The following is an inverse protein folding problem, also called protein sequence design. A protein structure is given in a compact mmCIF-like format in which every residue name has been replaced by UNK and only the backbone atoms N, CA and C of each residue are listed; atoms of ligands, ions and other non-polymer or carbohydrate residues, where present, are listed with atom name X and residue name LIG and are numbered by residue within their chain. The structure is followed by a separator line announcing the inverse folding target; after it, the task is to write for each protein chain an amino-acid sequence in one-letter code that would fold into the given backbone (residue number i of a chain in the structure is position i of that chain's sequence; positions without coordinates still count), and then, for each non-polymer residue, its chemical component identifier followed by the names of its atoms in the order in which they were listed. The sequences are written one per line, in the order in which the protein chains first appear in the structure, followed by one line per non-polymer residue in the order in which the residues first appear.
data_IF_590588017129
#
_entry.id   IF_590588017129
#
_cell.length_a   1.000
_cell.length_b   1.000
_cell.length_c   1.000
_cell.angle_alpha   90.00
_cell.angle_beta   90.00
_cell.angle_gamma   90.00
#
_symmetry.space_group_name_H-M   'P 1'
#
loop_
_entity.id
_entity.type
_entity.pdbx_description
1 polymer ?
#
# COMPACT_ATOMS: atom_id res chain seq x y z
N UNK A 1 -35.30 5.38 26.67
CA UNK A 1 -35.02 6.65 26.68
C UNK A 1 -34.11 6.84 26.73
N UNK A 2 -32.89 6.32 27.78
CA UNK A 2 -31.65 6.59 27.62
C UNK A 2 -30.90 6.17 26.44
N UNK A 3 -31.44 5.01 26.55
CA UNK A 3 -30.48 4.21 24.93
C UNK A 3 -30.89 4.84 24.05
N UNK A 4 -31.55 5.20 23.78
CA UNK A 4 -32.26 5.65 22.31
C UNK A 4 -31.49 7.48 22.28
N UNK A 5 -31.31 8.35 22.96
CA UNK A 5 -30.74 9.53 22.75
C UNK A 5 -29.19 9.14 22.89
N UNK A 6 -28.66 8.46 23.30
CA UNK A 6 -26.88 7.65 23.23
C UNK A 6 -27.12 7.20 21.55
N UNK A 7 -27.95 6.19 20.88
CA UNK A 7 -27.58 6.39 19.54
C UNK A 7 -28.22 7.65 18.54
N UNK A 8 -28.85 8.50 18.81
CA UNK A 8 -28.71 9.64 18.12
C UNK A 8 -27.80 10.82 18.00
N UNK A 9 -27.36 10.62 19.39
CA UNK A 9 -26.01 11.58 19.56
C UNK A 9 -24.50 10.84 19.02
N UNK A 10 -24.67 9.42 18.42
CA UNK A 10 -23.52 8.82 18.40
C UNK A 10 -23.52 9.13 16.72
N UNK A 11 -24.45 8.77 15.97
CA UNK A 11 -25.30 9.31 14.81
C UNK A 11 -24.42 10.74 14.12
N UNK A 12 -25.06 11.52 15.12
CA UNK A 12 -24.59 12.74 14.41
C UNK A 12 -22.76 13.22 14.60
N UNK A 13 -22.38 12.74 15.77
CA UNK A 13 -20.95 12.81 15.50
C UNK A 13 -20.39 12.15 14.10
N UNK A 14 -20.74 11.11 13.81
CA UNK A 14 -20.07 10.56 12.48
C UNK A 14 -20.40 11.07 10.64
N UNK A 15 -21.22 12.14 11.35
CA UNK A 15 -22.13 12.98 10.18
C UNK A 15 -20.95 14.45 9.78
N UNK A 16 -19.80 14.44 10.92
CA UNK A 16 -19.34 15.64 10.59
C UNK A 16 -18.03 15.50 10.10
N UNK A 17 -17.24 14.24 9.97
CA UNK A 17 -16.00 13.44 9.49
C UNK A 17 -16.34 13.66 7.99
N UNK A 18 -16.48 14.49 6.88
CA UNK A 18 -16.39 15.02 5.68
C UNK A 18 -14.69 15.50 5.92
N UNK A 19 -13.58 14.37 5.71
CA UNK A 19 -11.99 14.84 5.41
C UNK A 19 -12.26 15.22 3.88
N UNK A 20 -12.23 16.86 3.48
CA UNK A 20 -12.28 17.19 2.11
C UNK A 20 -10.40 17.25 1.75
N UNK A 21 -10.42 15.75 1.46
CA UNK A 21 -8.59 15.94 1.02
C UNK A 21 -8.72 16.85 0.10
N UNK A 22 -7.75 17.84 0.05
CA UNK A 22 -7.44 18.57 -1.33
C UNK A 22 -7.32 17.82 -2.59
N UNK A 23 -7.90 17.45 -4.02
CA UNK A 23 -6.70 17.21 -4.60
C UNK A 23 -5.41 17.82 -5.25
N UNK A 24 -4.67 17.08 -5.79
CA UNK A 24 -3.50 17.93 -5.91
C UNK A 24 -2.75 16.83 -6.97
N UNK A 25 -3.25 17.22 -8.13
CA UNK A 25 -3.43 16.31 -9.52
C UNK A 25 -1.54 16.42 -9.84
N UNK A 26 -0.68 17.38 -9.72
CA UNK A 26 0.56 17.50 -9.86
C UNK A 26 1.23 16.16 -8.65
N UNK A 27 1.51 16.09 -7.42
CA UNK A 27 1.38 15.44 -6.08
C UNK A 27 0.86 13.77 -7.37
N UNK A 28 -0.14 13.92 -7.70
CA UNK A 28 -0.57 12.62 -8.23
C UNK A 28 -0.31 12.09 -9.32
N UNK A 29 0.13 13.04 -10.27
CA UNK A 29 1.15 12.54 -11.50
C UNK A 29 2.62 11.79 -11.02
N UNK A 30 3.30 12.85 -9.93
CA UNK A 30 4.65 13.02 -10.03
C UNK A 30 4.45 11.50 -9.17
N UNK A 31 3.86 10.85 -8.16
CA UNK A 31 3.34 9.64 -7.66
C UNK A 31 3.12 8.24 -8.43
N UNK A 32 2.22 8.47 -9.61
CA UNK A 32 2.39 7.73 -10.68
C UNK A 32 3.42 7.69 -11.58
N UNK A 33 3.86 8.17 -11.23
CA UNK A 33 5.53 8.15 -12.35
C UNK A 33 6.68 7.54 -11.12
N UNK A 34 6.50 7.53 -10.36
CA UNK A 34 7.72 7.61 -9.33
C UNK A 34 7.38 6.06 -8.95
N UNK A 35 6.19 5.22 -8.82
CA UNK A 35 5.17 4.24 -8.66
C UNK A 35 6.09 3.19 -9.82
N UNK A 36 5.45 3.70 -10.96
CA UNK A 36 6.09 2.90 -12.34
C UNK A 36 7.26 2.65 -12.67
N UNK A 37 8.34 3.53 -12.18
CA UNK A 37 9.52 3.34 -12.48
C UNK A 37 10.40 2.84 -11.26
N UNK A 38 9.96 2.85 -10.01
CA UNK A 38 9.97 1.76 -9.29
C UNK A 38 9.12 0.60 -9.56
N UNK A 39 8.19 0.16 -10.06
CA UNK A 39 7.90 -1.44 -10.34
C UNK A 39 8.45 -1.91 -11.56
N UNK A 40 8.80 -1.03 -12.45
CA UNK A 40 9.83 -1.58 -13.63
C UNK A 40 11.27 -2.29 -13.07
N UNK A 41 11.79 -1.83 -11.87
CA UNK A 41 12.72 -2.11 -11.05
C UNK A 41 12.33 -3.80 -10.51
N UNK A 42 11.52 -4.13 -10.22
CA UNK A 42 10.57 -5.30 -9.52
C UNK A 42 10.51 -6.26 -10.48
N UNK A 43 10.15 -5.34 -12.08
CA UNK A 43 9.63 -6.74 -12.85
C UNK A 43 10.86 -6.87 -13.77
N UNK A 44 12.02 -6.35 -13.41
CA UNK A 44 13.36 -6.29 -14.26
C UNK A 44 14.27 -7.61 -13.02
N UNK A 45 13.55 -7.87 -11.71
CA UNK A 45 14.11 -8.35 -11.02
C UNK A 45 15.20 -7.76 -9.70
N UNK A 46 15.27 -6.00 -10.28
CA UNK A 46 16.39 -5.61 -9.75
C UNK A 46 16.09 -5.34 -8.29
N UNK A 47 15.99 -6.51 -7.38
CA UNK A 47 15.17 -5.87 -5.37
C UNK A 47 15.75 -5.38 -5.09
N UNK A 48 17.45 -5.23 -5.18
CA UNK A 48 18.32 -4.45 -4.47
C UNK A 48 18.13 -2.96 -4.53
N UNK A 49 18.12 -2.58 -5.78
CA UNK A 49 17.85 -1.06 -6.31
C UNK A 49 16.10 -1.01 -6.12
N UNK A 50 15.54 -1.97 -6.48
CA UNK A 50 14.09 -1.54 -6.17
C UNK A 50 13.85 -0.98 -4.25
N UNK A 51 14.08 -1.60 -3.79
CA UNK A 51 14.67 -1.48 -2.11
C UNK A 51 14.49 -0.04 -1.98
N UNK A 52 15.92 0.75 -2.46
CA UNK A 52 16.75 1.87 -2.58
C UNK A 52 15.26 2.93 -2.98
N UNK A 53 14.96 2.59 -3.93
CA UNK A 53 13.71 3.78 -4.11
C UNK A 53 12.55 3.23 -3.72
N UNK A 54 12.44 2.66 -2.82
CA UNK A 54 11.23 2.01 -2.67
C UNK A 54 10.13 3.39 -1.34
N UNK A 55 9.40 3.39 -1.17
CA UNK A 55 8.56 4.41 -0.50
C UNK A 55 9.23 3.73 1.14
N UNK A 56 9.61 4.93 1.75
CA UNK A 56 9.95 4.92 3.42
C UNK A 56 9.05 3.69 4.35
N UNK A 57 7.56 4.04 4.02
CA UNK A 57 6.84 3.05 4.77
C UNK A 57 7.42 1.28 4.87
N UNK A 58 7.38 0.94 3.44
CA UNK A 58 8.25 -0.52 3.34
C UNK A 58 9.40 -0.84 4.15
N UNK A 59 9.95 0.48 4.08
CA UNK A 59 11.15 0.28 5.47
C UNK A 59 10.97 -0.32 6.59
N UNK A 60 9.81 0.44 7.06
CA UNK A 60 9.45 0.32 8.87
C UNK A 60 8.61 -0.94 8.41
N UNK A 61 8.11 -2.10 7.99
CA UNK A 61 7.54 -2.89 8.09
C UNK A 61 8.55 -3.98 7.12
N UNK A 62 9.20 -4.46 6.28
CA UNK A 62 10.25 -4.83 6.21
C UNK A 62 11.79 -4.91 6.48
N UNK A 63 12.77 -5.71 6.30
CA UNK A 63 14.31 -5.27 6.32
C UNK A 63 14.43 -5.82 4.68
N UNK A 64 15.07 -5.11 4.60
CA UNK A 64 16.23 -4.98 3.26
C UNK A 64 16.51 -6.30 2.66
N UNK A 65 16.90 -7.40 3.38
CA UNK A 65 16.81 -8.85 3.48
C UNK A 65 15.74 -9.47 3.12
N UNK A 66 14.51 -9.45 4.27
CA UNK A 66 13.27 -9.84 3.14
C UNK A 66 12.64 -9.35 2.38
N UNK A 67 13.10 -8.14 2.01
CA UNK A 67 12.83 -7.44 0.32
C UNK A 67 13.49 -8.01 -0.53
N UNK A 68 14.81 -8.61 -1.02
CA UNK A 68 15.52 -9.31 -1.40
C UNK A 68 15.10 -10.62 -1.89
N UNK A 69 14.90 -11.15 -0.57
CA UNK A 69 14.63 -12.64 -0.34
C UNK A 69 12.82 -12.87 -0.94
N UNK A 70 12.27 -11.50 -1.14
CA UNK A 70 10.71 -12.08 -1.29
C UNK A 70 10.85 -12.73 -2.49
N UNK A 71 9.64 -13.81 -2.06
CA UNK A 71 10.36 -14.81 -2.19
C UNK A 71 9.63 -15.93 -3.35
N UNK A 72 10.77 -16.62 -4.34
CA UNK A 72 10.81 -16.95 -5.41
C UNK A 72 10.30 -18.45 -4.68
N UNK A 73 10.58 -19.08 -3.46
CA UNK A 73 9.64 -19.89 -2.79
C UNK A 73 8.50 -19.77 -2.83
N UNK A 74 7.37 -18.43 -2.89
CA UNK A 74 6.10 -18.10 -2.53
C UNK A 74 5.38 -18.44 -4.45
N UNK A 75 6.16 -17.78 -5.19
CA UNK A 75 5.58 -17.45 -6.29
C UNK A 75 5.48 -19.06 -6.69
N UNK A 76 6.82 -20.08 -6.23
CA UNK A 76 7.01 -21.27 -6.94
C UNK A 76 6.06 -21.78 -6.63
N UNK A 77 5.49 -22.22 -5.25
CA UNK A 77 3.93 -22.23 -4.47
C UNK A 77 2.76 -22.03 -5.75
N UNK A 78 2.83 -20.64 -6.06
CA UNK A 78 1.47 -20.10 -6.04
C UNK A 78 1.69 -20.77 -7.97
N UNK A 79 2.43 -20.67 -9.02
CA UNK A 79 2.59 -21.09 -10.43
C UNK A 79 2.42 -22.80 -10.48
N UNK A 80 3.12 -23.37 -8.91
CA UNK A 80 2.78 -25.11 -9.05
C UNK A 80 1.67 -25.51 -8.67
N UNK A 81 0.42 -24.19 -8.08
CA UNK A 81 -0.93 -24.76 -7.98
C UNK A 81 -1.29 -24.36 -9.24
N UNK A 82 -0.95 -23.55 -9.92
CA UNK A 82 -1.94 -22.90 -11.43
C UNK A 82 -1.73 -24.42 -12.58
N UNK A 83 -0.95 -25.33 -12.48
CA UNK A 83 -0.60 -26.42 -13.45
C UNK A 83 -1.61 -27.39 -12.49
N UNK A 84 -2.18 -27.75 -11.41
CA UNK A 84 -2.95 -28.81 -11.17
C UNK A 84 -4.76 -28.28 -11.10
#
# INVERSE_FOLDING_TARGET
MKTTVVCLSLAAIISLSGCSSASNPQAETAALTAAGSWLSLVDEQKYDESWDEAAQIFMGVVTKEQWTQQPFSAWFWALQCQEQ
#
